data_IF_421065807621
#
_entry.id   IF_421065807621
#
_cell.length_a   1.000
_cell.length_b   1.000
_cell.length_c   1.000
_cell.angle_alpha   90.00
_cell.angle_beta   90.00
_cell.angle_gamma   90.00
#
_symmetry.space_group_name_H-M   'P 1'
#
loop_
_entity.id
_entity.type
_entity.pdbx_description
1 polymer ?
#
# COMPACT_ATOMS: atom_id res chain seq x y z
N UNK A 1 -15.32 -3.25 0.46
CA UNK A 1 -16.17 -2.18 -0.23
C UNK A 1 -16.11 -2.23 -1.76
N UNK A 2 -17.23 -0.92 -1.93
CA UNK A 2 -16.94 -1.35 -3.70
C UNK A 2 -15.97 -0.76 -4.18
N UNK A 3 -15.53 -0.93 -5.43
CA UNK A 3 -13.93 0.36 -5.47
C UNK A 3 -14.20 1.39 -5.70
N UNK A 4 -15.11 2.00 -6.12
CA UNK A 4 -15.72 3.68 -5.85
C UNK A 4 -15.62 3.92 -4.46
N UNK A 5 -16.68 3.44 -3.46
CA UNK A 5 -16.61 3.64 -2.01
C UNK A 5 -14.88 3.54 -1.67
N UNK A 6 -14.46 2.87 -1.77
CA UNK A 6 -12.52 2.42 -1.14
C UNK A 6 -12.04 4.14 -1.81
N UNK A 7 -12.12 3.95 -2.77
CA UNK A 7 -11.27 5.04 -3.36
C UNK A 7 -11.72 6.50 -3.16
N UNK A 8 -12.94 6.63 -2.26
CA UNK A 8 -13.40 7.86 -1.99
C UNK A 8 -12.93 8.03 -0.50
N UNK A 9 -12.87 6.42 0.12
CA UNK A 9 -12.78 6.55 1.54
C UNK A 9 -10.87 7.21 2.15
N UNK A 10 -10.17 6.11 0.67
CA UNK A 10 -8.84 6.66 0.96
C UNK A 10 -7.97 7.94 -0.23
N UNK A 11 -8.61 8.38 -0.79
CA UNK A 11 -8.03 9.22 -1.73
C UNK A 11 -7.74 10.65 -0.97
N UNK A 12 -8.19 11.08 -0.31
CA UNK A 12 -7.86 12.27 0.55
C UNK A 12 -6.66 11.86 1.51
N UNK A 13 -6.42 10.90 2.17
CA UNK A 13 -5.08 10.26 2.86
C UNK A 13 -3.90 9.90 1.46
N UNK A 14 -4.44 9.40 0.97
CA UNK A 14 -3.32 9.31 -0.28
C UNK A 14 -2.53 10.01 -0.67
N UNK A 15 -3.68 11.58 -1.21
CA UNK A 15 -3.38 13.45 -1.64
C UNK A 15 -2.36 13.32 -0.71
N UNK A 16 -3.37 13.18 0.64
CA UNK A 16 -2.35 14.35 1.94
C UNK A 16 -0.51 13.52 2.17
N UNK A 17 -0.30 12.26 2.08
CA UNK A 17 0.58 11.62 2.37
C UNK A 17 1.50 12.43 0.69
N UNK A 18 1.09 11.65 -0.24
CA UNK A 18 1.66 11.94 -1.40
C UNK A 18 2.34 13.60 -1.20
N UNK A 19 1.69 14.48 -1.03
CA UNK A 19 1.91 15.91 -0.58
C UNK A 19 3.88 15.64 0.32
N UNK A 20 3.71 15.20 1.30
CA UNK A 20 4.37 15.11 2.56
C UNK A 20 6.16 14.23 1.98
N UNK A 21 5.43 13.02 1.26
CA UNK A 21 6.27 11.61 0.96
C UNK A 21 7.01 11.86 -0.44
N UNK A 22 6.08 12.12 -1.14
CA UNK A 22 6.45 12.08 -2.79
C UNK A 22 6.31 10.43 -3.06
N UNK A 23 5.35 9.73 -2.93
CA UNK A 23 4.90 8.94 -2.63
C UNK A 23 3.67 9.08 -3.79
N UNK A 24 3.52 8.70 -5.09
CA UNK A 24 1.87 9.12 -5.90
C UNK A 24 0.95 8.52 -5.62
N UNK A 25 -0.60 8.91 -5.07
CA UNK A 25 -1.06 9.26 -4.41
C UNK A 25 -1.90 7.89 -5.25
N UNK A 26 -1.71 7.80 -6.93
CA UNK A 26 -2.27 6.98 -7.60
C UNK A 26 -1.69 5.29 -7.22
N UNK A 27 -0.51 5.38 -6.79
CA UNK A 27 0.25 4.18 -6.57
C UNK A 27 -0.34 3.48 -5.35
N UNK A 28 -0.05 4.50 -4.25
CA UNK A 28 -0.92 3.90 -2.63
C UNK A 28 -2.24 3.73 -2.72
N UNK A 29 -3.47 4.07 -3.97
CA UNK A 29 -4.74 4.00 -3.90
C UNK A 29 -4.81 2.68 -4.68
N UNK A 30 -3.86 2.31 -5.78
CA UNK A 30 -3.60 0.85 -6.32
C UNK A 30 -3.31 -0.34 -5.68
N UNK A 31 -2.12 0.09 -5.06
CA UNK A 31 -1.94 -1.12 -4.26
C UNK A 31 -2.71 -1.59 -2.87
N UNK A 32 -2.56 -0.60 -2.23
CA UNK A 32 -3.78 -0.99 -0.98
C UNK A 32 -5.33 -1.31 -1.81
N UNK A 33 -5.81 -1.33 -2.78
CA UNK A 33 -6.81 -1.79 -3.03
C UNK A 33 -5.87 -3.39 -3.36
N UNK A 34 -4.79 -3.62 -4.24
CA UNK A 34 -4.81 -4.64 -4.64
C UNK A 34 -4.75 -5.83 -3.42
N UNK A 35 -3.74 -5.40 -2.42
CA UNK A 35 -3.28 -5.93 -0.95
C UNK A 35 -4.63 -6.26 -0.12
N UNK A 36 -5.59 -4.98 -0.11
CA UNK A 36 -6.22 -5.07 0.79
C UNK A 36 -7.58 -5.82 0.42
N UNK A 37 -7.38 -6.53 -1.16
CA UNK A 37 -9.11 -6.27 -1.79
C UNK A 37 -10.04 -5.17 -1.55
N UNK A 38 -9.44 -4.47 -2.15
CA UNK A 38 -10.52 -2.54 -1.70
C UNK A 38 -11.06 -2.91 -0.64
N UNK A 39 -10.15 -2.83 0.83
CA UNK A 39 -10.58 -2.52 2.14
C UNK A 39 -11.61 -4.05 2.28
N UNK A 40 -11.79 -5.03 1.90
CA UNK A 40 -12.21 -5.57 2.10
C UNK A 40 -11.37 -7.38 3.14
N UNK A 41 -10.61 -7.01 3.20
CA UNK A 41 -9.72 -8.16 4.02
C UNK A 41 -10.14 -7.98 5.52
N UNK A 42 -9.77 -8.82 6.10
CA UNK A 42 -10.05 -8.80 7.80
C UNK A 42 -9.21 -7.62 8.34
N UNK A 43 -7.84 -7.87 7.92
CA UNK A 43 -6.86 -7.21 8.43
C UNK A 43 -7.15 -5.24 8.04
N UNK A 44 -7.57 -4.95 6.68
CA UNK A 44 -8.21 -3.70 6.81
C UNK A 44 -9.53 -3.84 7.47
N UNK A 45 -10.35 -4.06 7.59
CA UNK A 45 -11.43 -3.55 8.39
C UNK A 45 -10.91 -3.69 9.62
N UNK A 46 -10.08 -4.90 10.64
CA UNK A 46 -10.26 -5.12 11.51
C UNK A 46 -8.66 -4.04 12.47
N UNK A 47 -8.10 -3.61 11.57
CA UNK A 47 -6.59 -3.21 11.92
C UNK A 47 -6.39 -1.78 10.89
N UNK A 48 -7.30 -1.11 10.07
CA UNK A 48 -6.65 -0.44 8.85
C UNK A 48 -5.82 -0.39 8.22
N UNK A 49 -5.06 -1.67 7.69
CA UNK A 49 -3.87 -2.00 7.61
C UNK A 49 -4.02 -2.57 6.35
N UNK A 50 -4.01 -2.22 5.41
CA UNK A 50 -4.13 -1.96 3.91
C UNK A 50 -3.09 -3.38 3.22
N UNK A 51 -1.96 -2.61 3.91
CA UNK A 51 -0.42 -3.53 3.21
C UNK A 51 0.50 -4.63 3.50
N UNK A 52 -0.67 -5.07 4.49
CA UNK A 52 0.11 -6.54 5.25
C UNK A 52 1.18 -5.76 6.35
N UNK A 53 0.99 -4.97 7.25
CA UNK A 53 2.27 -4.28 7.86
C UNK A 53 2.54 -5.13 8.96
N UNK A 54 3.20 -5.97 9.37
CA UNK A 54 3.46 -6.58 10.48
C UNK A 54 4.47 -5.66 11.64
N UNK A 55 3.70 -5.63 12.84
CA UNK A 55 4.37 -5.40 14.04
C UNK A 55 5.55 -5.85 14.56
N UNK A 56 6.60 -5.38 14.16
CA UNK A 56 8.22 -5.56 13.93
C UNK A 56 8.46 -5.01 15.66
N UNK A 57 9.79 -5.34 16.50
CA UNK A 57 10.01 -4.65 18.06
C UNK A 57 9.95 -2.93 17.72
N UNK A 58 10.10 -2.46 16.80
CA UNK A 58 10.31 -1.15 17.01
C UNK A 58 8.72 -0.57 16.88
N UNK A 59 7.84 -1.28 16.52
CA UNK A 59 6.98 -1.02 16.51
C UNK A 59 5.63 -0.62 17.97
N UNK A 60 5.46 0.62 18.29
CA UNK A 60 4.74 1.31 19.76
C UNK A 60 2.95 1.70 19.26
N UNK A 61 2.45 1.44 18.34
CA UNK A 61 1.44 1.68 18.69
C UNK A 61 0.15 0.50 18.57
N UNK A 62 -1.12 -0.03 18.29
CA UNK A 62 -1.78 -0.82 18.93
C UNK A 62 -1.12 -2.29 17.63
N UNK A 63 -1.70 -3.49 17.69
CA UNK A 63 -1.64 -4.94 17.45
C UNK A 63 -2.70 -5.35 16.96
N UNK A 64 -3.12 -6.10 16.18
CA UNK A 64 -3.81 -7.11 15.89
C UNK A 64 -3.26 -8.53 15.68
N UNK A 65 -3.42 -9.33 16.75
CA UNK A 65 -3.45 -10.48 16.65
C UNK A 65 -4.31 -11.27 15.55
N UNK A 66 -3.48 -11.81 14.32
CA UNK A 66 -4.53 -12.90 13.39
C UNK A 66 -2.83 -13.33 12.57
N UNK A 67 -3.87 -14.55 12.06
CA UNK A 67 -2.93 -15.92 11.95
C UNK A 67 -2.86 -15.59 10.05
N UNK A 68 -1.75 -15.78 9.82
CA UNK A 68 -1.73 -15.53 8.35
C UNK A 68 -0.89 -17.09 7.75
N UNK A 69 -1.01 -16.88 6.45
CA UNK A 69 -0.84 -18.16 5.31
C UNK A 69 0.73 -17.77 4.68
N UNK A 70 2.00 -18.40 5.60
CA UNK A 70 3.16 -18.19 4.97
C UNK A 70 3.69 -19.91 3.90
N UNK A 71 4.44 -19.08 2.73
CA UNK A 71 5.44 -20.78 1.99
C UNK A 71 6.39 -20.55 3.17
N UNK A 72 6.50 -21.69 3.92
CA UNK A 72 7.85 -22.15 4.48
C UNK A 72 7.99 -23.62 4.49
N UNK A 73 9.52 -24.17 3.93
CA UNK A 73 9.91 -24.98 2.89
C UNK A 73 8.89 -25.71 2.26
N UNK A 74 8.72 -24.99 1.16
CA UNK A 74 7.85 -25.92 0.63
C UNK A 74 6.25 -26.27 0.54
N UNK A 75 6.04 -25.70 1.70
CA UNK A 75 4.46 -25.75 1.96
C UNK A 75 4.17 -24.55 2.89
N UNK A 76 2.62 -24.65 2.25
CA UNK A 76 1.94 -23.59 2.95
C UNK A 76 1.55 -23.50 4.12
N UNK A 77 1.62 -23.02 5.71
CA UNK A 77 1.22 -23.08 6.89
C UNK A 77 0.83 -21.93 7.39
N UNK A 78 0.03 -21.98 8.30
CA UNK A 78 -1.23 -20.66 8.76
C UNK A 78 0.07 -20.99 10.12
N UNK A 79 -0.19 -19.25 10.49
CA UNK A 79 1.20 -19.23 11.67
C UNK A 79 0.69 -18.32 12.25
N UNK A 80 0.48 -17.83 13.65
CA UNK A 80 -0.07 -16.32 14.42
C UNK A 80 0.75 -15.28 13.77
N UNK A 81 0.53 -14.50 13.46
CA UNK A 81 1.28 -12.84 13.31
C UNK A 81 0.43 -12.01 14.20
N UNK A 82 1.63 -10.73 14.17
CA UNK A 82 1.22 -9.32 14.83
C UNK A 82 1.22 -8.28 14.20
N UNK A 83 -0.05 -7.65 13.82
CA UNK A 83 -0.24 -6.72 12.54
C UNK A 83 -0.04 -5.83 13.25
N UNK A 84 0.72 -4.45 12.40
CA UNK A 84 0.36 -3.23 13.27
C UNK A 84 -1.17 -2.72 12.56
N UNK A 85 -1.89 -2.12 13.65
CA UNK A 85 -3.26 -1.82 13.81
C UNK A 85 -2.91 0.04 14.16
N UNK A 86 -3.63 0.71 12.73
CA UNK A 86 -3.64 2.20 12.71
C UNK A 86 -5.03 2.70 12.98
N UNK A 87 -4.81 4.42 13.63
CA UNK A 87 -5.93 4.42 14.09
C UNK A 87 -7.04 5.05 12.93
N UNK A 88 -6.68 5.56 11.61
CA UNK A 88 -6.82 5.92 10.59
C UNK A 88 -6.15 5.17 9.17
N UNK A 89 -6.85 5.64 8.45
CA UNK A 89 -6.11 5.21 6.77
C UNK A 89 -4.81 6.19 6.65
N UNK A 90 -5.01 7.29 7.06
CA UNK A 90 -4.08 8.44 6.96
C UNK A 90 -2.45 7.40 7.56
N UNK A 91 -2.86 7.09 8.71
CA UNK A 91 -1.41 6.25 9.53
C UNK A 91 -1.30 5.14 8.51
N UNK A 92 -2.03 4.79 7.89
CA UNK A 92 -1.81 3.26 7.56
C UNK A 92 -0.44 3.76 6.11
N UNK A 93 -1.33 4.51 5.45
CA UNK A 93 -0.62 5.21 4.33
C UNK A 93 0.89 5.74 4.69
N UNK A 94 0.93 6.76 5.62
CA UNK A 94 2.12 7.25 5.73
C UNK A 94 3.44 6.02 6.10
N UNK A 95 2.97 5.17 6.81
CA UNK A 95 4.04 4.23 7.46
C UNK A 95 4.28 3.82 6.38
N UNK A 96 3.45 2.95 5.58
CA UNK A 96 3.70 2.62 4.56
C UNK A 96 4.52 3.35 3.30
N UNK A 97 4.27 4.45 2.98
CA UNK A 97 5.53 5.55 2.37
C UNK A 97 6.94 5.79 3.22
N UNK A 98 6.78 5.93 4.64
CA UNK A 98 7.70 5.83 5.62
C UNK A 98 8.54 4.83 5.36
N UNK A 99 8.09 3.65 5.37
CA UNK A 99 8.98 2.64 4.79
C UNK A 99 9.80 2.49 3.44
N UNK A 100 9.19 3.03 2.34
CA UNK A 100 9.22 3.20 1.19
C UNK A 100 10.50 4.38 0.66
N UNK A 101 10.31 5.40 1.39
CA UNK A 101 11.29 6.66 1.54
C UNK A 101 12.77 5.88 2.67
N UNK A 102 12.70 5.52 3.26
CA UNK A 102 13.93 4.72 4.06
C UNK A 102 14.77 4.02 3.83
N UNK A 103 14.05 3.19 3.06
CA UNK A 103 14.52 1.72 1.84
C UNK A 103 15.63 2.49 1.21
N UNK A 104 16.65 2.42 1.01
CA UNK A 104 17.74 2.62 0.05
C UNK A 104 17.60 2.09 -1.38
N UNK A 105 16.85 0.83 -1.20
CA UNK A 105 16.63 0.36 -2.16
C UNK A 105 15.44 0.71 -3.22
N UNK A 106 14.53 1.33 -2.84
CA UNK A 106 13.39 2.30 -3.61
C UNK A 106 13.91 4.02 -3.88
N UNK A 107 14.98 4.00 -4.03
CA UNK A 107 15.19 5.55 -4.12
C UNK A 107 15.13 5.79 -5.28
N UNK A 108 15.44 5.01 -6.64
CA UNK A 108 15.07 4.83 -7.83
C UNK A 108 13.95 5.69 -8.12
N UNK A 109 12.72 4.75 -7.63
CA UNK A 109 11.56 5.36 -7.77
C UNK A 109 10.83 6.81 -7.43
N UNK A 110 11.28 7.19 -6.26
CA UNK A 110 11.55 9.07 -6.48
C UNK A 110 12.06 10.01 -6.86
N UNK A 111 12.57 9.47 -7.98
CA UNK A 111 13.43 9.74 -9.38
C UNK A 111 11.98 9.81 -10.76
N UNK A 112 10.90 8.99 -10.75
CA UNK A 112 9.66 8.71 -11.59
C UNK A 112 8.64 9.76 -11.39
N UNK A 113 8.42 10.42 -12.10
CA UNK A 113 7.05 11.20 -12.28
C UNK A 113 5.95 10.59 -12.35
N UNK A 114 4.88 10.27 -11.71
CA UNK A 114 3.52 9.47 -11.89
C UNK A 114 3.30 7.86 -11.38
N UNK A 115 2.02 7.48 -11.00
CA UNK A 115 2.45 6.48 -9.95
C UNK A 115 2.73 5.18 -11.12
N UNK A 116 2.43 5.15 -12.07
CA UNK A 116 2.83 4.00 -13.26
C UNK A 116 4.21 3.65 -13.02
N UNK A 117 5.02 4.83 -13.21
CA UNK A 117 6.65 4.48 -13.17
C UNK A 117 6.88 4.49 -12.28
N UNK A 118 6.28 5.28 -10.99
CA UNK A 118 6.76 4.81 -9.43
C UNK A 118 6.53 3.53 -9.21
N UNK A 119 5.51 2.79 -9.68
CA UNK A 119 5.05 1.04 -9.55
C UNK A 119 6.08 0.22 -10.18
N UNK A 120 6.78 0.48 -11.43
CA UNK A 120 7.22 -0.04 -11.94
C UNK A 120 8.83 -0.37 -11.63
N UNK A 121 9.54 1.14 -11.20
CA UNK A 121 10.70 0.93 -10.58
C UNK A 121 10.47 0.44 -9.05
N UNK A 122 9.19 0.69 -8.53
CA UNK A 122 9.48 -0.03 -6.98
C UNK A 122 9.42 -1.87 -6.77
N UNK A 123 8.74 -1.84 -8.10
CA UNK A 123 8.72 -3.61 -8.84
C UNK A 123 10.00 -4.05 -9.23
N UNK A 124 10.86 -3.08 -10.18
CA UNK A 124 11.99 -3.49 -10.17
C UNK A 124 12.92 -3.85 -9.30
N UNK A 125 12.97 -2.68 -8.30
CA UNK A 125 13.53 -3.05 -6.76
C UNK A 125 13.67 -4.27 -6.18
N UNK A 126 12.79 -5.04 -6.65
CA UNK A 126 12.74 -6.67 -5.92
C UNK A 126 11.24 -6.03 -4.65
N UNK A 127 10.04 -5.06 -4.89
CA UNK A 127 9.28 -5.05 -3.56
C UNK A 127 8.36 -6.64 -3.43
N UNK A 128 7.93 -6.87 -5.05
CA UNK A 128 7.07 -8.14 -5.34
C UNK A 128 8.26 -9.42 -6.00
N UNK A 129 7.98 -10.52 -5.61
CA UNK A 129 8.46 -11.51 -6.22
C UNK A 129 7.35 -11.95 -7.60
N UNK A 130 6.27 -11.27 -7.07
CA UNK A 130 5.34 -11.59 -8.51
C UNK A 130 5.69 -10.92 -9.68
N UNK A 131 5.91 -11.43 -10.45
CA UNK A 131 6.59 -10.76 -12.01
C UNK A 131 5.57 -9.79 -12.60
N UNK A 132 4.14 -10.17 -12.32
CA UNK A 132 3.06 -9.04 -13.31
C UNK A 132 2.79 -8.03 -11.69
N UNK A 133 3.28 -8.05 -10.51
CA UNK A 133 3.08 -7.26 -9.81
C UNK A 133 2.76 -5.40 -10.54
N UNK A 134 3.91 -4.94 -10.91
CA UNK A 134 3.79 -3.59 -11.61
C UNK A 134 2.62 -3.79 -12.63
N UNK A 135 2.25 -4.14 -13.18
CA UNK A 135 1.45 -4.56 -14.22
C UNK A 135 -0.43 -4.58 -13.58
N UNK A 136 -0.54 -5.38 -12.50
CA UNK A 136 -1.59 -5.27 -11.71
C UNK A 136 -2.06 -4.01 -11.48
N UNK A 137 -0.47 -3.32 -10.43
CA UNK A 137 -1.12 -1.68 -9.94
C UNK A 137 -1.55 -1.20 -11.36
N UNK A 138 -1.04 -1.09 -12.61
CA UNK A 138 -0.78 -0.20 -13.23
C UNK A 138 -2.38 0.01 -14.34
N UNK A 139 -2.43 -1.31 -14.22
CA UNK A 139 -3.79 -2.02 -14.35
C UNK A 139 -5.12 -1.40 -13.24
N UNK A 140 -5.31 -1.37 -12.44
CA UNK A 140 -5.86 -0.82 -11.20
C UNK A 140 -5.99 0.59 -11.54
N UNK A 141 -4.87 1.07 -11.30
CA UNK A 141 -4.35 2.78 -12.33
C UNK A 141 -5.30 3.43 -13.46
N UNK A 142 -4.65 2.56 -14.06
CA UNK A 142 -6.07 2.67 -15.42
C UNK A 142 -7.43 2.84 -15.69
N UNK A 143 -7.59 1.28 -15.30
CA UNK A 143 -9.26 1.11 -14.86
C UNK A 143 -10.08 2.10 -14.28
N UNK A 144 -9.46 2.71 -13.47
CA UNK A 144 -10.35 4.11 -12.29
C UNK A 144 -9.90 5.02 -12.65
N UNK A 145 -9.18 5.50 -13.57
CA UNK A 145 -8.46 7.21 -13.54
C UNK A 145 -7.28 7.21 -12.65
N UNK A 146 -7.05 6.83 -12.12
CA UNK A 146 -6.09 7.10 -10.57
C UNK A 146 -4.84 8.25 -10.41
N UNK A 147 -4.44 8.23 -12.16
CA UNK A 147 -3.51 9.36 -12.03
C UNK A 147 -4.01 10.72 -12.17
N UNK A 148 -5.70 11.07 -11.50
CA UNK A 148 -6.05 12.05 -11.44
C UNK A 148 -5.93 12.53 -10.00
N UNK A 149 -5.86 11.52 -9.35
CA UNK A 149 -4.89 11.52 -7.76
C UNK A 149 -3.48 12.06 -7.58
N UNK A 150 -2.38 12.11 -8.39
CA UNK A 150 -1.65 12.53 -8.69
C UNK A 150 -1.38 14.06 -9.25
N UNK A 151 -2.05 14.83 -9.24
CA UNK A 151 -2.19 16.24 -9.56
C UNK A 151 -3.30 17.03 -8.73
N UNK A 152 -2.23 18.07 -8.16
CA UNK A 152 -2.96 19.11 -7.66
C UNK A 152 -4.47 19.26 -7.76
N UNK A 153 -5.58 19.24 -6.55
CA UNK A 153 -6.66 19.71 -6.93
C UNK A 153 -6.98 21.15 -7.67
N UNK A 154 -7.83 21.49 -8.63
CA UNK A 154 -8.10 22.89 -9.45
C UNK A 154 -8.54 23.17 -8.15
N UNK A 155 -8.20 24.85 -8.46
CA UNK A 155 -9.07 25.69 -7.59
C UNK A 155 -10.80 25.98 -7.35
#
# INVERSE_FOLDING_TARGET
MTPDDFIAAIGPAARASAIRTRVPASFAIAEGALESGWGASQLALQARNLFGVKADPAWRGDVLLMPTREFLKGQWRMQPARWRKYPDWQGCIDDHAAFLQANPRYKPAFACRGGEAFARAVAAAGYATDPQYADKLIAVMRARNLASFDRPEAP
#
